data_IF_548884153445
#
_entry.id   IF_548884153445
#
_cell.length_a   1.000
_cell.length_b   1.000
_cell.length_c   1.000
_cell.angle_alpha   90.00
_cell.angle_beta   90.00
_cell.angle_gamma   90.00
#
_symmetry.space_group_name_H-M   'P 1'
#
loop_
_entity.id
_entity.type
_entity.pdbx_description
1 polymer ?
#
# COMPACT_ATOMS: atom_id res chain seq x y z
N UNK A 1 -21.11 -30.29 1.37
CA UNK A 1 -19.95 -28.72 0.72
C UNK A 1 -19.03 -29.24 0.81
N UNK A 2 -18.07 -28.60 -0.24
CA UNK A 2 -16.49 -29.15 -0.35
C UNK A 2 -15.97 -27.92 0.70
N UNK A 3 -15.15 -28.18 1.19
CA UNK A 3 -14.40 -27.10 2.46
C UNK A 3 -12.90 -27.26 1.95
N UNK A 4 -12.31 -25.90 1.67
CA UNK A 4 -10.88 -25.93 2.20
C UNK A 4 -9.77 -26.13 3.28
N UNK A 5 -9.43 -27.56 2.84
CA UNK A 5 -8.44 -27.51 4.32
C UNK A 5 -7.09 -27.25 3.84
N UNK A 6 -6.66 -25.78 4.65
CA UNK A 6 -5.64 -24.91 4.15
C UNK A 6 -4.50 -25.86 4.86
N UNK A 7 -3.07 -26.28 4.33
CA UNK A 7 -2.26 -27.31 4.77
C UNK A 7 -0.88 -25.96 5.30
N UNK A 8 -1.39 -24.89 5.34
CA UNK A 8 -0.31 -23.66 5.32
C UNK A 8 -0.08 -23.66 7.16
N UNK A 9 1.57 -23.74 7.58
CA UNK A 9 1.84 -23.46 9.14
C UNK A 9 1.78 -22.06 9.36
N UNK A 10 0.43 -21.47 10.03
CA UNK A 10 0.81 -20.53 10.19
C UNK A 10 2.31 -19.83 11.53
N UNK A 11 2.46 -20.96 12.07
CA UNK A 11 3.13 -20.75 13.46
C UNK A 11 4.61 -21.42 12.89
N UNK A 12 4.84 -21.23 11.97
CA UNK A 12 6.41 -21.61 10.97
C UNK A 12 7.19 -20.57 10.75
N UNK A 13 8.86 -20.66 11.08
CA UNK A 13 9.49 -19.56 10.08
C UNK A 13 9.21 -18.86 9.23
N UNK A 14 8.84 -19.73 8.10
CA UNK A 14 8.83 -19.84 6.47
C UNK A 14 7.59 -18.77 6.51
N UNK A 15 6.07 -19.24 7.01
CA UNK A 15 5.27 -18.19 6.99
C UNK A 15 5.40 -16.90 7.79
N UNK A 16 6.39 -16.82 8.26
CA UNK A 16 6.17 -15.16 9.12
C UNK A 16 7.46 -14.57 8.34
N UNK A 17 8.46 -14.81 7.65
CA UNK A 17 9.20 -14.65 6.58
C UNK A 17 8.51 -13.86 5.53
N UNK A 18 7.74 -15.08 4.97
CA UNK A 18 6.38 -15.14 3.73
C UNK A 18 5.75 -13.44 3.94
N UNK A 19 5.00 -13.20 5.01
CA UNK A 19 4.44 -13.08 5.85
C UNK A 19 5.00 -11.11 5.97
N UNK A 20 6.34 -11.39 6.59
CA UNK A 20 7.10 -10.02 6.56
C UNK A 20 7.61 -9.45 5.20
N UNK A 21 7.84 -10.25 4.29
CA UNK A 21 8.33 -9.82 2.96
C UNK A 21 7.14 -8.98 1.99
N UNK A 22 5.92 -9.85 2.44
CA UNK A 22 4.60 -9.39 1.98
C UNK A 22 4.37 -8.10 2.47
N UNK A 23 4.62 -7.93 3.69
CA UNK A 23 3.57 -6.57 4.35
C UNK A 23 4.84 -5.32 3.85
N UNK A 24 6.22 -6.03 3.71
CA UNK A 24 6.82 -4.93 3.24
C UNK A 24 6.38 -4.43 1.89
N UNK A 25 6.62 -5.21 0.93
CA UNK A 25 5.90 -4.94 -0.63
C UNK A 25 4.61 -3.94 -0.55
N UNK A 26 3.76 -4.66 0.07
CA UNK A 26 2.54 -3.58 0.56
C UNK A 26 2.70 -2.06 1.44
N UNK A 27 3.67 -2.02 2.51
CA UNK A 27 4.41 -0.36 2.96
C UNK A 27 4.65 0.09 1.72
N UNK A 28 5.39 -0.36 0.63
CA UNK A 28 6.29 0.35 -0.26
C UNK A 28 5.14 0.87 -1.31
N UNK A 29 4.13 -0.14 -1.51
CA UNK A 29 3.11 0.47 -2.22
C UNK A 29 2.04 1.72 -2.27
N UNK A 30 1.27 1.12 -0.59
CA UNK A 30 1.11 2.42 -0.06
C UNK A 30 2.11 3.94 -0.61
N UNK A 31 3.52 4.07 0.08
CA UNK A 31 4.11 5.02 -0.26
C UNK A 31 4.35 5.56 -1.15
N UNK A 32 4.23 4.50 -2.60
CA UNK A 32 4.20 5.29 -3.72
C UNK A 32 3.04 5.76 -3.91
N UNK A 33 1.98 5.34 -3.81
CA UNK A 33 0.32 5.46 -3.99
C UNK A 33 0.20 6.89 -3.18
N UNK A 34 0.66 7.05 -1.80
CA UNK A 34 0.94 8.79 -1.43
C UNK A 34 1.80 9.73 -1.93
N UNK A 35 2.91 9.41 -2.30
CA UNK A 35 3.63 10.56 -3.16
C UNK A 35 2.97 10.38 -4.21
N UNK A 36 1.74 9.79 -5.36
CA UNK A 36 1.86 9.52 -6.68
C UNK A 36 0.45 10.70 -6.58
N UNK A 37 -0.33 10.83 -5.39
CA UNK A 37 -1.47 11.03 -5.15
C UNK A 37 -0.93 12.56 -5.13
N UNK A 38 -0.21 13.28 -5.07
CA UNK A 38 0.20 14.57 -4.79
C UNK A 38 -0.03 14.89 -5.74
N UNK A 39 0.30 14.32 -7.29
CA UNK A 39 0.24 14.79 -8.40
C UNK A 39 2.12 15.70 -8.81
N UNK A 40 1.39 16.96 -9.14
CA UNK A 40 2.65 18.30 -9.29
C UNK A 40 3.34 18.59 -8.47
N UNK A 41 3.51 17.77 -6.87
CA UNK A 41 3.71 18.40 -5.74
C UNK A 41 2.85 19.05 -5.07
N UNK A 42 2.73 19.14 -3.95
CA UNK A 42 2.40 19.89 -2.92
C UNK A 42 1.75 21.49 -3.29
N UNK A 43 3.19 21.79 -3.78
CA UNK A 43 3.26 23.43 -3.98
C UNK A 43 2.22 23.51 -5.75
N UNK A 44 2.14 22.43 -6.55
CA UNK A 44 1.31 22.21 -7.65
C UNK A 44 -0.47 22.64 -7.14
N UNK A 45 -0.20 21.59 -6.13
CA UNK A 45 -1.78 21.83 -5.54
C UNK A 45 -2.36 22.71 -4.85
N UNK A 46 -1.39 23.41 -4.06
CA UNK A 46 -1.24 25.06 -3.35
C UNK A 46 -1.67 26.03 -4.34
N UNK A 47 -1.07 26.20 -5.20
CA UNK A 47 -1.58 27.15 -6.81
C UNK A 47 -2.62 26.49 -7.55
N UNK A 48 -3.59 25.21 -7.44
CA UNK A 48 -4.73 24.82 -7.96
C UNK A 48 -5.77 25.50 -6.42
N UNK A 49 -5.47 24.65 -5.72
CA UNK A 49 -6.42 25.69 -4.54
C UNK A 49 -6.72 27.08 -4.59
N UNK A 50 -5.49 28.06 -4.63
CA UNK A 50 -5.26 29.44 -4.55
C UNK A 50 -6.12 29.68 -5.80
N UNK A 51 -6.28 29.02 -7.16
CA UNK A 51 -7.53 29.06 -8.19
C UNK A 51 -8.64 29.11 -7.69
N UNK A 52 -9.20 28.44 -6.92
CA UNK A 52 -10.27 27.72 -6.32
C UNK A 52 -10.82 26.40 -7.24
N UNK A 53 -9.33 26.14 -7.70
CA UNK A 53 -9.90 24.56 -7.82
C UNK A 53 -9.34 23.75 -7.06
N UNK A 54 -10.15 22.21 -7.04
CA UNK A 54 -10.19 21.13 -6.74
C UNK A 54 -8.94 20.56 -7.55
N UNK A 55 -7.90 20.42 -6.43
CA UNK A 55 -6.49 19.35 -6.80
C UNK A 55 -6.81 18.15 -6.59
#
# INVERSE_FOLDING_TARGET
>A
MTKIHSTIQTGSPEFASNREHNLTLRSDLQSMLERIAHGGGEAAEAKLRARGKLP
#
